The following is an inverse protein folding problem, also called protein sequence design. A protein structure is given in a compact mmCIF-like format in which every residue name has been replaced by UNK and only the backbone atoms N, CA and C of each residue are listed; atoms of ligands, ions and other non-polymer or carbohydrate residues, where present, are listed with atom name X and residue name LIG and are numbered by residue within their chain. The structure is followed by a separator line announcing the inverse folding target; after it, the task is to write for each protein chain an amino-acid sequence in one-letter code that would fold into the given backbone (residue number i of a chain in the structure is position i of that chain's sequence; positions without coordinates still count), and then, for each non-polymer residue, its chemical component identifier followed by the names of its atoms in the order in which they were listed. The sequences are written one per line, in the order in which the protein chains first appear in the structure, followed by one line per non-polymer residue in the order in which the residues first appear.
data_IF_574780905220
#
_entry.id   IF_574780905220
#
_cell.length_a   1.000
_cell.length_b   1.000
_cell.length_c   1.000
_cell.angle_alpha   90.00
_cell.angle_beta   90.00
_cell.angle_gamma   90.00
#
_symmetry.space_group_name_H-M   'P 1'
#
loop_
_entity.id
_entity.type
_entity.pdbx_description
1 polymer ?
#
# COMPACT_ATOMS: atom_id res chain seq x y z
N UNK A 1 -37.91 4.56 -36.87
CA UNK A 1 -39.02 3.31 -36.76
C UNK A 1 -38.63 2.57 -35.64
N UNK A 2 -39.42 3.02 -34.39
CA UNK A 2 -40.36 1.75 -33.75
C UNK A 2 -39.98 0.44 -33.67
N UNK A 3 -39.48 0.03 -32.69
CA UNK A 3 -40.35 -1.08 -31.21
C UNK A 3 -40.12 -1.27 -30.00
N UNK A 4 -41.10 -0.65 -29.06
CA UNK A 4 -40.55 -0.88 -27.47
C UNK A 4 -40.65 -2.51 -27.57
N UNK A 5 -40.57 -3.33 -26.40
CA UNK A 5 -41.14 -4.39 -25.84
C UNK A 5 -40.64 -4.38 -24.44
N UNK A 6 -41.56 -4.00 -23.16
CA UNK A 6 -41.72 -3.96 -22.02
C UNK A 6 -42.00 -5.67 -21.93
N UNK A 7 -41.42 -6.03 -20.60
CA UNK A 7 -42.14 -7.02 -20.19
C UNK A 7 -41.87 -7.52 -18.55
N UNK A 8 -42.99 -6.93 -17.78
CA UNK A 8 -42.97 -6.87 -16.58
C UNK A 8 -43.20 -8.67 -15.99
N UNK A 9 -43.05 -8.89 -14.84
CA UNK A 9 -43.47 -10.01 -13.93
C UNK A 9 -43.20 -9.82 -12.79
N UNK A 10 -43.21 -9.17 -11.27
CA UNK A 10 -44.11 -10.09 -10.47
C UNK A 10 -43.46 -10.96 -9.50
N UNK A 11 -43.07 -11.00 -8.19
CA UNK A 11 -43.54 -11.41 -6.71
C UNK A 11 -43.49 -12.76 -6.74
N UNK A 12 -43.19 -13.32 -5.22
CA UNK A 12 -43.62 -13.80 -4.54
C UNK A 12 -42.40 -13.50 -3.09
N UNK A 13 -43.32 -13.23 -2.02
CA UNK A 13 -43.42 -13.20 -0.36
C UNK A 13 -43.04 -14.61 0.13
N UNK A 14 -41.99 -15.09 1.10
CA UNK A 14 -42.29 -15.46 2.32
C UNK A 14 -42.00 -15.33 3.19
N UNK A 15 -42.91 -15.46 4.71
CA UNK A 15 -41.98 -14.82 5.62
C UNK A 15 -42.23 -16.18 6.21
N UNK A 16 -41.30 -16.45 7.56
CA UNK A 16 -41.35 -17.26 8.60
C UNK A 16 -40.70 -16.58 9.75
N UNK A 17 -41.15 -16.34 10.80
CA UNK A 17 -41.23 -16.16 12.27
C UNK A 17 -41.44 -17.35 13.11
N UNK A 18 -40.27 -17.54 13.96
CA UNK A 18 -40.83 -17.92 15.51
C UNK A 18 -39.39 -17.82 16.27
N UNK A 19 -39.41 -16.59 17.12
CA UNK A 19 -40.30 -16.95 18.48
C UNK A 19 -39.67 -17.05 20.14
N UNK A 20 -39.35 -16.67 20.73
CA UNK A 20 -39.18 -16.94 22.44
C UNK A 20 -37.84 -17.78 22.28
N UNK A 21 -37.05 -16.97 23.95
CA UNK A 21 -37.84 -16.92 24.62
C UNK A 21 -36.86 -15.91 25.50
N UNK A 22 -37.23 -15.41 26.30
CA UNK A 22 -36.89 -14.69 27.80
C UNK A 22 -36.24 -15.27 28.69
N UNK A 23 -35.22 -14.98 29.61
CA UNK A 23 -35.63 -14.24 31.34
C UNK A 23 -33.86 -13.70 31.85
N UNK A 24 -33.55 -12.73 31.91
CA UNK A 24 -33.45 -11.67 33.63
C UNK A 24 -32.84 -12.68 34.98
N UNK A 25 -31.91 -11.42 34.49
CA UNK A 25 -31.20 -10.67 36.00
C UNK A 25 -29.75 -11.70 36.57
N UNK A 26 -29.22 -11.11 37.14
CA UNK A 26 -28.46 -10.11 38.31
C UNK A 26 -27.47 -9.87 38.05
N UNK A 27 -26.86 -8.95 38.58
CA UNK A 27 -25.86 -7.78 39.19
C UNK A 27 -24.67 -8.73 39.92
N UNK A 28 -23.76 -8.89 40.28
CA UNK A 28 -22.55 -8.58 41.03
C UNK A 28 -21.61 -8.22 41.01
N UNK A 29 -20.93 -7.54 41.05
CA UNK A 29 -19.72 -6.25 41.29
C UNK A 29 -18.10 -7.80 41.88
N UNK A 30 -17.13 -7.48 41.64
CA UNK A 30 -16.23 -7.32 42.34
C UNK A 30 -14.62 -8.20 41.05
N UNK A 31 -13.86 -6.89 41.31
CA UNK A 31 -12.42 -6.46 41.58
C UNK A 31 -11.37 -7.98 41.15
N UNK A 32 -10.23 -7.46 40.18
CA UNK A 32 -9.12 -7.52 40.37
C UNK A 32 -8.31 -8.95 40.22
N UNK A 33 -7.77 -9.17 38.95
CA UNK A 33 -5.81 -8.99 39.26
C UNK A 33 -5.80 -9.56 38.53
N UNK A 34 -4.38 -8.82 37.89
CA UNK A 34 -3.49 -9.35 36.48
C UNK A 34 -3.11 -10.44 36.31
N UNK A 35 -2.95 -11.27 35.12
CA UNK A 35 -1.73 -12.12 34.87
C UNK A 35 -1.16 -11.80 33.69
N UNK A 36 -0.29 -11.37 33.73
CA UNK A 36 0.92 -11.50 32.45
C UNK A 36 0.98 -12.57 32.30
N UNK A 37 0.87 -13.17 31.08
CA UNK A 37 1.07 -14.24 30.38
C UNK A 37 1.99 -14.03 29.18
N UNK A 38 3.32 -13.99 29.13
CA UNK A 38 4.09 -14.17 28.29
C UNK A 38 3.77 -14.88 27.20
N UNK A 39 4.17 -13.85 25.54
CA UNK A 39 4.10 -14.23 23.92
C UNK A 39 5.20 -14.39 24.06
N UNK A 40 6.25 -16.00 24.13
CA UNK A 40 6.93 -16.49 23.93
C UNK A 40 6.51 -17.43 22.65
N UNK A 41 7.29 -17.43 21.83
CA UNK A 41 7.51 -17.77 20.59
C UNK A 41 6.33 -18.04 19.42
N UNK A 42 7.24 -17.08 18.11
CA UNK A 42 7.07 -17.11 16.80
C UNK A 42 8.43 -16.71 16.37
N UNK A 43 9.68 -17.30 16.74
CA UNK A 43 10.64 -17.20 16.09
C UNK A 43 11.44 -18.21 15.81
N UNK A 44 11.34 -19.46 15.14
CA UNK A 44 12.19 -20.29 15.14
C UNK A 44 11.71 -21.01 13.52
N UNK A 45 11.05 -21.17 12.76
CA UNK A 45 10.48 -21.64 11.45
C UNK A 45 11.25 -20.49 9.90
N UNK A 46 11.65 -19.80 10.40
CA UNK A 46 12.57 -19.03 8.75
C UNK A 46 13.79 -19.35 8.74
N UNK A 47 14.44 -20.23 9.45
CA UNK A 47 16.22 -20.98 9.17
C UNK A 47 16.08 -22.10 8.46
N UNK A 48 15.49 -22.73 8.25
CA UNK A 48 15.47 -23.94 7.06
C UNK A 48 15.69 -23.92 6.02
N UNK A 49 14.82 -23.05 5.21
CA UNK A 49 14.78 -22.85 3.81
C UNK A 49 15.86 -22.07 3.20
N UNK A 50 16.50 -20.97 3.43
CA UNK A 50 17.79 -20.53 3.24
C UNK A 50 18.55 -21.66 2.51
N UNK A 51 19.11 -22.74 2.71
CA UNK A 51 19.82 -23.42 1.95
C UNK A 51 19.41 -23.59 0.69
N UNK A 52 18.43 -23.72 0.07
CA UNK A 52 17.72 -24.02 -1.15
C UNK A 52 18.08 -23.36 -2.24
N UNK A 53 18.40 -21.82 -1.86
CA UNK A 53 18.47 -20.58 -2.79
C UNK A 53 19.74 -20.54 -2.58
N UNK A 54 20.69 -20.94 -2.34
CA UNK A 54 22.27 -20.74 -2.21
C UNK A 54 22.64 -20.80 -3.60
N UNK A 55 22.98 -19.63 -4.74
CA UNK A 55 23.67 -19.69 -6.15
C UNK A 55 22.59 -18.85 -6.69
N UNK A 56 21.82 -18.59 -5.90
CA UNK A 56 20.54 -17.78 -6.78
C UNK A 56 21.04 -16.24 -7.21
N UNK A 57 20.88 -15.87 -8.17
CA UNK A 57 20.87 -14.41 -8.87
C UNK A 57 19.14 -13.69 -8.47
N UNK A 58 19.14 -13.13 -7.68
CA UNK A 58 17.75 -11.84 -7.99
C UNK A 58 17.78 -10.79 -8.13
N UNK A 59 17.05 -10.12 -9.00
CA UNK A 59 17.21 -9.14 -10.21
C UNK A 59 16.07 -7.95 -9.56
N UNK A 60 16.10 -7.01 -8.95
CA UNK A 60 15.12 -6.26 -8.30
C UNK A 60 15.63 -4.69 -8.84
N UNK A 61 14.42 -4.26 -9.47
CA UNK A 61 14.43 -2.85 -9.96
C UNK A 61 13.91 -1.80 -8.98
N UNK A 62 14.69 -1.16 -8.75
CA UNK A 62 14.32 0.20 -7.78
C UNK A 62 14.57 1.49 -8.06
N UNK A 63 13.65 2.58 -7.11
CA UNK A 63 13.83 3.72 -7.12
C UNK A 63 15.32 3.66 -6.65
N UNK A 64 16.93 5.11 -6.86
CA UNK A 64 17.51 5.30 -6.34
C UNK A 64 17.46 5.46 -4.70
N UNK A 65 16.76 6.32 -4.50
CA UNK A 65 16.57 6.61 -3.05
C UNK A 65 15.08 6.53 -2.31
N UNK A 66 14.72 6.24 -1.63
CA UNK A 66 15.35 5.48 -0.42
C UNK A 66 15.64 3.92 -1.02
N UNK A 67 15.03 3.00 -1.72
CA UNK A 67 14.86 1.83 -2.13
C UNK A 67 16.15 0.76 -2.58
N UNK A 68 16.90 1.53 -3.17
CA UNK A 68 18.19 1.08 -3.76
C UNK A 68 19.35 1.17 -2.52
N UNK A 69 18.93 2.19 -1.79
CA UNK A 69 19.36 2.41 -0.28
C UNK A 69 19.83 0.99 0.37
N UNK A 70 18.52 0.68 0.86
CA UNK A 70 18.06 -0.08 1.74
C UNK A 70 18.48 -1.85 0.46
N UNK A 71 18.03 -1.92 -0.32
CA UNK A 71 18.20 -3.28 -1.37
C UNK A 71 19.77 -3.40 -0.96
N UNK A 72 20.85 -2.69 -0.92
CA UNK A 72 22.20 -2.67 -0.82
C UNK A 72 22.49 -2.85 0.27
N UNK A 73 21.98 -2.41 1.38
CA UNK A 73 22.07 -3.16 2.61
C UNK A 73 21.24 -4.93 2.96
N UNK A 74 20.24 -5.18 1.93
CA UNK A 74 19.83 -6.29 1.97
C UNK A 74 20.52 -7.30 1.25
N UNK A 75 21.59 -6.90 0.14
CA UNK A 75 22.40 -7.42 -0.71
C UNK A 75 23.53 -8.00 0.51
N UNK A 76 23.99 -7.24 1.03
CA UNK A 76 25.53 -8.16 2.17
C UNK A 76 24.75 -9.22 2.87
N UNK A 77 23.39 -9.19 3.29
CA UNK A 77 22.78 -10.07 4.26
C UNK A 77 22.89 -11.44 3.37
N UNK A 78 21.85 -10.87 1.95
CA UNK A 78 21.84 -12.48 0.97
C UNK A 78 22.72 -12.71 0.43
N UNK A 79 24.39 -12.06 0.55
CA UNK A 79 25.48 -12.70 -0.05
C UNK A 79 26.32 -13.63 1.50
N UNK A 80 26.07 -13.67 2.35
CA UNK A 80 26.12 -14.58 3.52
C UNK A 80 25.42 -15.73 3.24
N UNK A 81 24.20 -15.97 2.68
CA UNK A 81 23.35 -16.99 2.71
C UNK A 81 23.67 -17.39 0.97
N UNK A 82 24.60 -16.77 0.27
CA UNK A 82 24.87 -17.83 -1.20
C UNK A 82 23.92 -17.08 -2.25
N UNK A 83 23.35 -15.82 -1.81
CA UNK A 83 22.30 -15.34 -2.87
C UNK A 83 22.77 -14.24 -3.64
N UNK A 84 23.08 -14.22 -4.56
CA UNK A 84 23.40 -12.57 -5.47
C UNK A 84 22.34 -11.57 -5.26
N UNK A 85 22.27 -10.49 -4.91
CA UNK A 85 21.02 -9.61 -5.28
C UNK A 85 21.80 -8.65 -6.66
N UNK A 86 21.33 -8.64 -7.86
CA UNK A 86 21.40 -7.24 -8.50
C UNK A 86 20.01 -6.31 -8.57
N UNK A 87 20.51 -5.07 -7.98
CA UNK A 87 20.02 -4.01 -7.87
C UNK A 87 20.14 -2.78 -9.21
N UNK A 88 18.97 -2.89 -10.11
CA UNK A 88 18.47 -2.63 -11.22
C UNK A 88 17.95 -1.05 -11.08
N UNK A 89 18.59 0.38 -11.18
CA UNK A 89 18.15 1.64 -10.52
C UNK A 89 16.98 2.16 -11.75
N UNK A 90 15.85 2.81 -11.91
CA UNK A 90 15.15 3.32 -12.64
C UNK A 90 14.55 4.63 -11.65
N UNK A 91 14.90 5.79 -12.35
CA UNK A 91 14.42 6.93 -11.33
C UNK A 91 13.25 7.25 -12.09
N UNK A 92 12.14 6.75 -12.84
CA UNK A 92 10.53 6.80 -13.02
C UNK A 92 10.17 5.74 -12.41
N UNK A 93 8.61 5.87 -12.48
CA UNK A 93 7.75 4.59 -11.88
C UNK A 93 6.59 4.23 -12.80
N UNK A 94 7.29 3.87 -13.76
CA UNK A 94 6.57 3.43 -15.26
C UNK A 94 7.66 2.36 -15.29
N UNK A 95 8.85 2.41 -15.23
CA UNK A 95 9.73 1.33 -16.07
C UNK A 95 9.85 0.31 -15.09
N UNK A 96 9.92 0.55 -13.76
CA UNK A 96 10.03 -0.87 -12.81
C UNK A 96 9.21 -1.71 -12.58
N UNK A 97 7.50 -1.40 -13.18
CA UNK A 97 6.67 -2.27 -13.27
C UNK A 97 6.75 -2.61 -14.73
N UNK A 98 6.76 -2.29 -15.84
CA UNK A 98 7.44 -3.01 -16.78
C UNK A 98 8.08 -3.99 -17.39
N UNK A 99 9.53 -3.92 -16.02
CA UNK A 99 10.28 -4.74 -16.25
C UNK A 99 10.36 -5.99 -15.88
N UNK A 100 9.14 -5.56 -14.47
CA UNK A 100 8.98 -6.98 -13.96
C UNK A 100 7.88 -7.86 -14.64
N UNK A 101 7.12 -6.85 -14.92
CA UNK A 101 5.75 -7.85 -15.97
C UNK A 101 6.21 -8.52 -16.87
N UNK A 102 7.52 -7.95 -17.97
CA UNK A 102 8.04 -8.67 -18.86
C UNK A 102 9.13 -9.98 -18.39
N UNK A 103 9.31 -10.20 -16.93
CA UNK A 103 10.31 -10.93 -16.31
C UNK A 103 11.63 -10.47 -16.96
N UNK A 104 12.25 -9.34 -16.65
CA UNK A 104 13.36 -8.77 -17.17
C UNK A 104 13.94 -8.88 -16.05
N UNK A 105 12.99 -8.59 -14.70
CA UNK A 105 14.12 -8.39 -13.29
C UNK A 105 12.72 -9.37 -12.82
N UNK A 106 13.00 -9.76 -11.27
CA UNK A 106 12.03 -11.16 -10.54
C UNK A 106 10.74 -10.11 -10.03
N UNK A 107 11.53 -8.85 -9.19
CA UNK A 107 10.69 -8.28 -8.83
C UNK A 107 10.81 -6.07 -8.65
N UNK A 108 10.11 -6.11 -7.94
CA UNK A 108 10.70 -4.37 -7.79
C UNK A 108 10.44 -3.83 -6.42
N UNK A 109 11.29 -2.78 -6.49
CA UNK A 109 11.07 -2.12 -4.66
C UNK A 109 10.75 -0.73 -4.93
N UNK A 110 9.70 -0.22 -4.94
CA UNK A 110 9.75 1.38 -4.90
C UNK A 110 8.60 2.08 -4.72
N UNK A 111 7.28 1.18 -5.04
CA UNK A 111 6.11 1.53 -4.61
C UNK A 111 4.79 1.82 -3.66
N UNK A 112 3.93 1.97 -3.45
CA UNK A 112 2.83 1.26 -2.42
C UNK A 112 1.86 0.95 -2.86
N UNK A 113 0.96 0.35 -2.45
CA UNK A 113 -0.15 -0.48 -2.89
C UNK A 113 -1.27 0.17 -3.77
N UNK A 114 -1.56 1.35 -3.40
CA UNK A 114 -2.40 2.47 -4.38
C UNK A 114 -1.66 2.70 -5.63
N UNK A 115 -0.76 2.59 -6.07
CA UNK A 115 0.19 2.74 -7.17
C UNK A 115 -0.01 1.56 -8.00
N UNK A 116 0.69 0.26 -7.05
CA UNK A 116 0.60 -0.91 -7.90
C UNK A 116 -0.73 -0.98 -8.48
N UNK A 117 -2.00 -1.08 -7.92
CA UNK A 117 -3.49 -1.38 -7.97
C UNK A 117 -3.65 -0.45 -9.23
N UNK A 118 -3.37 0.88 -9.43
CA UNK A 118 -3.80 2.01 -10.56
C UNK A 118 -2.85 1.37 -11.42
N UNK A 119 -1.81 1.24 -12.12
CA UNK A 119 -0.71 0.74 -12.89
C UNK A 119 -1.59 -0.50 -13.29
N UNK A 120 -1.82 -1.61 -12.58
CA UNK A 120 -2.15 -3.09 -12.76
C UNK A 120 -3.45 -3.04 -13.83
N UNK A 121 -4.30 -1.82 -13.43
CA UNK A 121 -5.65 -0.99 -13.67
C UNK A 121 -5.45 -0.76 -15.07
N UNK A 122 -4.37 0.06 -14.56
CA UNK A 122 -4.35 1.16 -16.31
C UNK A 122 -3.82 0.20 -17.64
N UNK A 123 -2.38 0.14 -16.95
CA UNK A 123 -1.65 -0.39 -18.46
C UNK A 123 -2.08 -2.09 -18.46
N UNK A 124 -2.59 -3.03 -17.34
CA UNK A 124 -3.30 -4.71 -17.72
C UNK A 124 -1.83 -5.46 -17.74
N UNK A 125 -1.19 -5.07 -16.15
CA UNK A 125 -0.16 -5.60 -15.63
C UNK A 125 -1.02 -6.81 -14.78
N UNK A 126 -0.05 -7.69 -14.17
CA UNK A 126 -0.45 -8.55 -13.43
C UNK A 126 0.15 -8.45 -12.07
N UNK A 127 1.29 -7.55 -11.77
CA UNK A 127 1.73 -7.91 -10.57
C UNK A 127 1.34 -7.57 -9.25
N UNK A 128 2.05 -8.11 -8.58
CA UNK A 128 1.29 -8.97 -7.20
C UNK A 128 2.40 -7.98 -5.84
N UNK A 129 1.44 -7.41 -4.34
CA UNK A 129 2.59 -7.30 -3.72
C UNK A 129 2.82 -8.57 -2.83
N UNK A 130 4.17 -9.14 -2.55
CA UNK A 130 4.54 -9.69 -1.74
C UNK A 130 5.08 -9.83 -0.33
N UNK A 131 5.21 -8.32 -0.20
CA UNK A 131 5.27 -7.85 1.21
C UNK A 131 5.61 -6.35 1.04
N UNK A 132 5.85 -5.71 2.90
CA UNK A 132 5.71 -4.58 2.68
C UNK A 132 6.89 -4.43 3.74
N UNK A 133 7.96 -3.42 3.34
CA UNK A 133 9.05 -3.20 3.97
C UNK A 133 9.59 -2.17 4.75
N UNK A 134 8.84 -0.76 4.54
CA UNK A 134 8.63 0.44 5.28
C UNK A 134 7.43 1.45 4.87
N UNK A 135 7.42 2.09 5.68
CA UNK A 135 6.64 3.26 5.73
C UNK A 135 7.10 4.22 5.03
N UNK A 136 6.59 5.64 3.89
CA UNK A 136 6.91 6.73 3.51
C UNK A 136 6.01 7.42 3.98
N UNK A 137 6.38 8.67 5.25
CA UNK A 137 5.23 9.81 5.66
C UNK A 137 5.22 10.73 3.77
N UNK A 138 4.21 11.31 3.55
CA UNK A 138 4.07 12.33 2.63
C UNK A 138 4.57 13.96 3.34
N UNK A 139 5.20 14.13 2.65
CA UNK A 139 5.76 15.77 3.05
C UNK A 139 5.74 16.97 2.65
N UNK A 140 6.16 18.05 2.88
CA UNK A 140 5.99 19.50 2.00
C UNK A 140 7.36 19.86 2.42
N UNK A 141 7.76 19.86 1.30
CA UNK A 141 9.26 20.42 1.21
C UNK A 141 9.73 22.10 0.85
N UNK A 142 11.01 22.59 1.30
CA UNK A 142 10.94 23.62 0.91
C UNK A 142 11.48 24.20 0.01
N UNK A 143 10.64 24.75 -1.27
CA UNK A 143 11.22 25.22 -2.68
C UNK A 143 11.76 26.89 -2.44
N UNK A 144 11.22 28.30 -3.53
CA UNK A 144 11.04 29.68 -3.49
C UNK A 144 10.50 29.68 -1.74
N UNK A 145 10.33 29.24 -1.25
CA UNK A 145 9.66 29.56 0.07
C UNK A 145 10.39 28.46 1.25
N UNK A 146 10.30 28.76 2.57
CA UNK A 146 10.95 27.96 3.25
C UNK A 146 10.08 28.26 4.56
N UNK A 147 9.05 28.95 4.45
CA UNK A 147 8.11 29.08 5.62
C UNK A 147 6.80 28.80 5.01
N UNK A 148 5.88 27.98 5.38
CA UNK A 148 4.71 27.09 4.82
C UNK A 148 3.43 28.32 5.81
N UNK A 149 4.06 28.74 6.59
CA UNK A 149 2.96 29.82 6.86
C UNK A 149 3.32 31.32 6.07
N UNK A 150 3.60 31.09 5.52
CA UNK A 150 3.92 33.17 4.76
C UNK A 150 3.96 32.28 3.39
N UNK A 151 3.48 31.60 2.84
CA UNK A 151 2.92 31.46 1.19
C UNK A 151 2.54 32.29 0.55
N UNK A 152 3.15 32.95 0.04
CA UNK A 152 2.60 34.49 -0.83
C UNK A 152 1.20 33.10 -1.87
N UNK A 153 0.46 34.51 -2.04
CA UNK A 153 -0.84 33.91 -2.98
C UNK A 153 -0.56 33.98 -3.80
N UNK A 154 -1.26 33.05 -5.18
CA UNK A 154 -0.51 32.91 -6.42
C UNK A 154 0.88 32.14 -6.83
N UNK A 155 1.50 31.57 -4.97
CA UNK A 155 2.61 30.48 -5.40
C UNK A 155 2.67 29.39 -6.14
N UNK A 156 3.37 28.93 -6.91
CA UNK A 156 2.82 27.55 -7.61
C UNK A 156 4.24 26.54 -6.51
N UNK A 157 3.20 25.35 -6.16
CA UNK A 157 3.43 24.31 -5.62
C UNK A 157 3.73 23.29 -7.07
N UNK A 158 4.90 21.85 -6.54
CA UNK A 158 4.64 20.91 -7.21
C UNK A 158 4.46 19.46 -6.44
N UNK A 159 3.65 18.89 -7.19
CA UNK A 159 3.24 17.81 -6.98
C UNK A 159 3.42 16.82 -7.54
N UNK A 160 3.38 15.26 -7.00
CA UNK A 160 3.56 14.31 -8.27
C UNK A 160 2.69 14.12 -9.44
N UNK A 161 2.63 13.60 -10.65
CA UNK A 161 1.84 13.79 -11.58
C UNK A 161 0.99 12.19 -12.22
N UNK A 162 0.90 11.29 -10.49
CA UNK A 162 0.73 10.44 -11.32
C UNK A 162 -0.60 10.53 -9.72
N UNK A 163 -2.01 10.19 -10.31
CA UNK A 163 -3.49 10.23 -9.77
C UNK A 163 -3.47 9.96 -8.51
N UNK A 164 -2.36 8.98 -7.73
CA UNK A 164 -2.80 8.27 -6.68
C UNK A 164 -1.62 9.56 -5.08
N UNK A 165 -0.66 9.45 -5.76
CA UNK A 165 0.46 10.67 -5.23
C UNK A 165 0.18 12.21 -5.09
N UNK A 166 -0.31 12.41 -6.37
CA UNK A 166 -1.14 13.53 -6.26
C UNK A 166 -2.53 13.82 -5.73
N UNK A 167 -3.59 13.23 -5.15
CA UNK A 167 -4.35 12.98 -4.30
C UNK A 167 -3.66 13.16 -2.64
N UNK A 168 -3.13 12.16 -2.73
CA UNK A 168 -2.55 12.44 -1.13
C UNK A 168 -1.56 14.14 -0.88
N UNK A 169 -1.04 14.31 -1.91
CA UNK A 169 -0.09 15.74 -1.83
C UNK A 169 -1.12 16.77 -1.66
N UNK A 170 -2.60 16.83 -2.38
CA UNK A 170 -3.74 17.67 -2.26
C UNK A 170 -4.51 17.81 -0.83
N UNK A 171 -4.75 16.06 -0.53
CA UNK A 171 -5.06 15.94 0.88
C UNK A 171 -3.78 16.74 1.73
N UNK A 172 -3.02 16.67 1.96
CA UNK A 172 -1.51 17.02 2.94
C UNK A 172 -1.70 18.81 2.54
N UNK A 173 -1.92 18.98 1.28
CA UNK A 173 -1.76 20.56 1.75
C UNK A 173 -3.68 21.42 2.20
N UNK A 174 -4.71 20.35 2.00
CA UNK A 174 -6.11 21.13 2.82
C UNK A 174 -5.80 20.91 3.77
N UNK A 175 -5.17 19.44 4.39
CA UNK A 175 -5.23 19.26 5.89
C UNK A 175 -3.88 20.31 6.57
N UNK A 176 -3.30 21.41 5.65
CA UNK A 176 -2.31 22.49 6.45
C UNK A 176 -3.20 23.96 5.69
N UNK A 177 -4.48 23.40 5.32
CA UNK A 177 -5.08 24.45 5.16
C UNK A 177 -4.85 26.01 4.07
N UNK A 178 -3.84 25.36 3.03
CA UNK A 178 -3.29 26.28 1.85
C UNK A 178 -4.37 26.04 0.99
N UNK A 179 -5.15 24.64 0.76
CA UNK A 179 -6.38 24.68 -0.77
C UNK A 179 -7.57 24.10 0.16
N UNK A 180 -8.15 24.27 -0.53
CA UNK A 180 -9.91 23.46 -0.48
C UNK A 180 -9.95 22.89 -1.41
N UNK A 181 -10.23 21.12 -0.77
CA UNK A 181 -10.54 20.59 -2.32
C UNK A 181 -11.84 20.34 -2.04
N UNK A 182 -12.66 19.86 -3.03
CA UNK A 182 -13.85 19.58 -3.62
C UNK A 182 -14.18 17.79 -3.15
N UNK A 183 -15.74 18.05 -2.53
CA UNK A 183 -16.16 17.19 -1.65
C UNK A 183 -16.32 15.67 -2.64
N UNK A 184 -15.51 14.81 -2.59
CA UNK A 184 -15.69 13.83 -3.62
C UNK A 184 -14.80 13.77 -4.22
N UNK A 185 -13.27 14.88 -3.94
CA UNK A 185 -12.53 14.57 -4.97
C UNK A 185 -11.04 14.12 -4.15
N UNK A 186 -11.03 12.75 -4.48
CA UNK A 186 -10.27 11.59 -3.91
C UNK A 186 -9.96 10.10 -3.77
#
# INVERSE_FOLDING_TARGET
MKKLISATLAATLALSLAACGSTASTTETASSEAASTESTAASSEAAESTSDLAGTTLKVAASPTPHAEILNVAKEVLAEQGIDLEVVEFSDYVQPNLVTENGEVDANYFQHTPYLDSFNEENGTHLVSVGAVHYEPFGIYPGKSSDLANIADGATIAVPNDTTNEARALQLLAAQGLITVRDGAG
#
